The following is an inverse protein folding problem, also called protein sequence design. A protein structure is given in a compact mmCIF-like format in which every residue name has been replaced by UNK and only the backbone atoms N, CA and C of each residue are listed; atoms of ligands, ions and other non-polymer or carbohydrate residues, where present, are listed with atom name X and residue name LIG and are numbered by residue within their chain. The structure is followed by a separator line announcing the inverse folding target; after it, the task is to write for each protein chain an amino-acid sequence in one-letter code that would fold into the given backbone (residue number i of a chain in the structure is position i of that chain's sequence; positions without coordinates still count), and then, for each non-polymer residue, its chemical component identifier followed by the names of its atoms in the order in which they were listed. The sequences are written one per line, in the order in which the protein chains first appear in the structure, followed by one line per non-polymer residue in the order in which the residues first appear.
data_IF_449210203584
#
_entry.id   IF_449210203584
#
_cell.length_a   1.000
_cell.length_b   1.000
_cell.length_c   1.000
_cell.angle_alpha   90.00
_cell.angle_beta   90.00
_cell.angle_gamma   90.00
#
_symmetry.space_group_name_H-M   'P 1'
#
loop_
_entity.id
_entity.type
_entity.pdbx_description
1 polymer ?
#
# COMPACT_ATOMS: atom_id res chain seq x y z
N UNK A 1 28.87 58.55 -40.30
CA UNK A 1 28.11 57.53 -39.26
C UNK A 1 27.83 56.31 -39.44
N UNK A 2 28.32 55.54 -38.58
CA UNK A 2 27.59 53.99 -38.75
C UNK A 2 27.17 53.70 -37.59
N UNK A 3 25.87 53.37 -37.40
CA UNK A 3 25.16 53.34 -36.42
C UNK A 3 25.38 51.61 -36.36
N UNK A 4 26.20 50.49 -35.28
CA UNK A 4 26.07 49.55 -35.04
C UNK A 4 24.48 49.12 -33.97
N UNK A 5 23.90 47.93 -34.74
CA UNK A 5 22.45 47.22 -34.36
C UNK A 5 22.99 46.44 -33.12
N UNK A 6 23.11 46.59 -32.21
CA UNK A 6 23.41 45.15 -31.42
C UNK A 6 21.76 44.51 -31.22
N UNK A 7 21.97 43.20 -31.80
CA UNK A 7 20.79 42.16 -31.46
C UNK A 7 21.19 41.65 -30.31
N UNK A 8 20.34 41.97 -29.19
CA UNK A 8 20.10 40.60 -28.05
C UNK A 8 19.18 39.71 -28.72
N UNK A 9 19.76 38.25 -28.40
CA UNK A 9 18.90 37.41 -28.56
C UNK A 9 18.75 36.63 -26.96
N UNK A 10 17.10 37.33 -26.75
CA UNK A 10 16.91 36.62 -25.02
C UNK A 10 17.15 34.84 -25.29
N UNK A 11 17.79 34.02 -25.19
CA UNK A 11 17.26 32.61 -24.74
C UNK A 11 16.63 32.59 -23.92
N UNK A 12 14.94 32.00 -24.07
CA UNK A 12 14.07 31.27 -22.89
C UNK A 12 14.70 30.34 -22.91
N UNK A 13 15.50 29.92 -21.59
CA UNK A 13 15.21 28.41 -21.61
C UNK A 13 14.27 28.37 -20.48
N UNK A 14 12.84 27.50 -21.39
CA UNK A 14 12.37 26.52 -20.82
C UNK A 14 12.62 25.05 -20.20
N UNK A 15 12.43 25.88 -18.64
CA UNK A 15 12.57 24.67 -17.73
C UNK A 15 11.85 23.47 -18.09
N UNK A 16 12.44 22.70 -18.27
CA UNK A 16 11.10 21.43 -18.24
C UNK A 16 10.85 20.98 -17.17
N UNK A 17 10.17 21.63 -16.29
CA UNK A 17 10.25 21.30 -14.47
C UNK A 17 9.05 19.76 -14.91
N UNK A 18 9.88 18.70 -14.03
CA UNK A 18 9.58 16.95 -14.21
C UNK A 18 8.01 17.57 -13.56
N UNK A 19 7.33 17.09 -14.46
CA UNK A 19 5.67 17.30 -14.00
C UNK A 19 5.94 15.77 -12.73
N UNK A 20 5.64 16.19 -11.55
CA UNK A 20 5.07 15.60 -10.32
C UNK A 20 4.30 15.07 -10.53
N UNK A 21 4.23 13.77 -10.76
CA UNK A 21 3.22 12.92 -10.86
C UNK A 21 1.43 13.14 -9.60
N UNK A 22 0.61 13.80 -10.32
CA UNK A 22 -0.51 14.49 -9.47
C UNK A 22 -1.12 13.18 -8.50
N UNK A 23 -1.02 13.22 -7.56
CA UNK A 23 -1.35 11.73 -6.90
C UNK A 23 -3.05 12.32 -6.64
N UNK A 24 -3.63 11.12 -7.16
CA UNK A 24 -5.14 10.96 -7.45
C UNK A 24 -5.99 10.21 -6.88
N UNK A 25 -7.37 10.00 -6.21
CA UNK A 25 -8.08 9.56 -5.65
C UNK A 25 -8.71 8.14 -6.47
N UNK A 26 -8.39 7.16 -6.51
CA UNK A 26 -8.93 6.59 -7.10
C UNK A 26 -10.54 5.63 -6.28
N UNK A 27 -11.65 6.14 -6.42
CA UNK A 27 -12.88 4.83 -5.82
C UNK A 27 -12.76 3.81 -6.73
N UNK A 28 -12.96 2.71 -5.53
CA UNK A 28 -13.70 1.48 -5.35
C UNK A 28 -14.93 1.14 -4.15
N UNK A 29 -15.90 1.69 -5.55
CA UNK A 29 -17.39 1.75 -4.44
C UNK A 29 -18.24 0.29 -4.66
N UNK A 30 -17.97 -0.48 -5.18
CA UNK A 30 -18.43 -1.63 -5.00
C UNK A 30 -17.36 -2.78 -4.11
N UNK A 31 -16.06 -1.91 -3.90
CA UNK A 31 -15.07 -2.99 -2.64
C UNK A 31 -15.57 -2.07 -1.32
N UNK A 32 -15.96 -0.72 -1.44
CA UNK A 32 -16.22 0.16 -0.27
C UNK A 32 -14.88 0.94 0.38
N UNK A 33 -13.98 1.31 -0.61
CA UNK A 33 -12.96 2.02 -0.53
C UNK A 33 -12.88 2.98 -1.43
N UNK A 34 -11.46 4.08 -1.11
CA UNK A 34 -11.02 5.28 -2.08
C UNK A 34 -9.60 4.97 -1.45
N UNK A 35 -8.58 4.44 -2.71
CA UNK A 35 -7.07 5.20 -2.10
C UNK A 35 -6.39 6.13 -3.39
N UNK A 36 -5.29 6.72 -2.89
CA UNK A 36 -4.56 7.14 -4.14
C UNK A 36 -3.70 6.67 -4.54
N UNK A 37 -3.38 7.15 -5.92
CA UNK A 37 -2.30 7.11 -6.72
C UNK A 37 -1.74 7.75 -7.25
N UNK A 38 -0.61 7.55 -7.60
CA UNK A 38 0.35 8.63 -8.42
C UNK A 38 0.15 8.46 -9.91
N UNK A 39 -0.13 7.17 -10.51
CA UNK A 39 -0.68 7.17 -11.75
C UNK A 39 -1.63 6.14 -12.07
N UNK A 40 -2.49 6.11 -12.50
CA UNK A 40 -3.89 4.86 -12.86
C UNK A 40 -3.31 3.82 -12.52
N UNK A 41 -3.46 2.26 -11.61
CA UNK A 41 -3.42 1.15 -11.02
C UNK A 41 -3.32 0.10 -12.24
N UNK A 42 -2.43 -0.86 -11.98
CA UNK A 42 -3.17 -2.09 -12.93
C UNK A 42 -4.16 -2.62 -11.97
N UNK A 43 -4.46 -3.20 -12.82
CA UNK A 43 -5.90 -4.54 -12.22
C UNK A 43 -5.45 -5.78 -12.11
N UNK A 44 -5.35 -6.55 -11.08
CA UNK A 44 -5.32 -7.80 -11.17
C UNK A 44 -6.14 -8.96 -9.55
N UNK A 45 -6.12 -10.28 -10.20
CA UNK A 45 -6.76 -10.69 -9.17
C UNK A 45 -5.93 -11.72 -8.26
N UNK A 46 -5.86 -11.90 -7.20
CA UNK A 46 -5.23 -12.92 -6.19
C UNK A 46 -5.96 -13.76 -5.73
N UNK A 47 -5.34 -14.89 -4.64
CA UNK A 47 -5.82 -15.57 -3.54
C UNK A 47 -5.47 -15.67 -2.25
N UNK A 48 -6.14 -15.36 -1.52
CA UNK A 48 -6.06 -15.10 -0.48
C UNK A 48 -5.84 -16.76 0.31
N UNK A 49 -5.31 -17.24 1.25
CA UNK A 49 -4.64 -18.81 1.75
C UNK A 49 -4.62 -19.27 3.17
N UNK A 50 -4.62 -19.03 3.62
CA UNK A 50 -4.25 -19.67 5.10
C UNK A 50 -4.80 -20.92 5.98
N UNK A 51 -4.13 -20.95 7.41
CA UNK A 51 -4.99 -21.95 7.97
C UNK A 51 -6.51 -21.75 8.37
N UNK A 52 -7.00 -20.82 8.40
CA UNK A 52 -8.47 -20.19 8.49
C UNK A 52 -9.56 -20.44 7.17
N UNK A 53 -8.54 -19.84 6.15
CA UNK A 53 -9.28 -19.98 5.03
C UNK A 53 -9.14 -20.69 3.94
N UNK A 54 -9.43 -21.27 3.57
CA UNK A 54 -9.30 -22.71 2.59
C UNK A 54 -8.69 -21.42 1.16
N UNK A 55 -9.39 -20.72 0.56
CA UNK A 55 -9.17 -19.45 -0.54
C UNK A 55 -10.38 -18.79 -0.73
N UNK A 56 -10.00 -17.62 -0.34
CA UNK A 56 -10.89 -16.23 -0.66
C UNK A 56 -10.34 -15.48 -2.26
N UNK A 57 -10.94 -14.94 -2.99
CA UNK A 57 -10.60 -14.29 -4.14
C UNK A 57 -9.95 -12.77 -3.74
N UNK A 58 -9.00 -12.14 -3.92
CA UNK A 58 -8.27 -11.21 -3.68
C UNK A 58 -8.19 -10.16 -5.35
N UNK A 59 -8.61 -8.90 -5.02
CA UNK A 59 -8.62 -7.86 -5.91
C UNK A 59 -7.76 -6.93 -5.58
N UNK A 60 -6.63 -6.92 -6.42
CA UNK A 60 -4.93 -6.37 -6.49
C UNK A 60 -5.24 -4.97 -7.39
N UNK A 61 -4.69 -3.79 -6.52
CA UNK A 61 -4.36 -2.81 -7.39
C UNK A 61 -3.06 -2.14 -7.31
N UNK A 62 -2.00 -2.24 -8.59
CA UNK A 62 -0.70 -2.25 -8.09
C UNK A 62 -0.25 -0.77 -9.45
N UNK A 63 0.74 -0.15 -8.81
CA UNK A 63 1.40 0.79 -9.70
C UNK A 63 2.73 1.05 -9.02
N UNK A 64 3.91 0.55 -9.59
CA UNK A 64 5.33 0.85 -9.79
C UNK A 64 5.76 1.93 -10.43
N UNK A 65 6.43 3.33 -9.47
CA UNK A 65 6.76 4.56 -9.73
C UNK A 65 8.24 4.37 -9.17
N UNK A 66 9.61 4.39 -10.21
CA UNK A 66 10.89 4.66 -9.49
C UNK A 66 11.24 3.05 -8.81
N UNK A 67 11.28 3.83 -7.61
CA UNK A 67 11.67 2.55 -6.35
C UNK A 67 10.83 1.94 -5.46
N UNK A 68 9.77 2.80 -5.80
CA UNK A 68 8.38 2.68 -5.14
C UNK A 68 7.40 2.00 -5.78
N UNK A 69 7.21 0.88 -5.02
CA UNK A 69 5.52 -0.21 -5.31
C UNK A 69 4.39 -0.03 -4.54
N UNK A 70 2.97 0.50 -5.36
CA UNK A 70 2.18 0.85 -4.30
C UNK A 70 1.16 0.37 -4.73
N UNK A 71 0.68 -0.91 -3.78
CA UNK A 71 -0.42 -2.20 -3.78
C UNK A 71 -1.89 -1.75 -2.79
N UNK A 72 -2.87 -1.56 -3.34
CA UNK A 72 -4.15 -1.55 -2.43
C UNK A 72 -4.42 -3.03 -2.70
N UNK A 73 -4.75 -3.90 -1.86
CA UNK A 73 -5.41 -5.32 -1.96
C UNK A 73 -6.83 -5.64 -0.94
N UNK A 74 -7.86 -5.84 -2.03
CA UNK A 74 -8.98 -6.22 -1.09
C UNK A 74 -9.51 -7.85 -1.35
N UNK A 75 -9.20 -8.65 -0.01
CA UNK A 75 -9.83 -9.73 0.42
C UNK A 75 -11.17 -9.97 0.85
N UNK A 76 -12.29 -11.06 -0.09
CA UNK A 76 -13.03 -10.71 0.24
C UNK A 76 -13.63 -11.98 1.25
N UNK A 77 -13.49 -11.75 2.52
CA UNK A 77 -14.05 -12.78 3.41
C UNK A 77 -15.15 -12.79 4.26
N UNK A 78 -16.50 -12.55 3.66
CA UNK A 78 -17.72 -12.77 3.33
C UNK A 78 -18.14 -14.10 3.35
N UNK A 79 -18.63 -14.73 4.48
CA UNK A 79 -19.06 -16.08 4.46
C UNK A 79 -17.67 -17.12 5.22
N UNK A 80 -16.33 -16.48 5.00
CA UNK A 80 -15.15 -17.53 5.42
C UNK A 80 -15.47 -17.88 6.77
N UNK A 81 -14.94 -18.84 6.87
CA UNK A 81 -14.46 -19.11 9.00
C UNK A 81 -13.44 -17.85 9.23
N UNK A 82 -14.55 -17.63 10.25
CA UNK A 82 -12.98 -16.98 11.45
C UNK A 82 -13.80 -15.39 11.80
N UNK A 83 -13.59 -14.98 12.82
CA UNK A 83 -13.83 -13.64 13.11
C UNK A 83 -12.73 -12.88 12.80
N UNK A 84 -13.23 -11.67 12.44
CA UNK A 84 -12.39 -10.48 11.88
C UNK A 84 -10.97 -10.26 12.35
N UNK A 85 -11.06 -10.35 13.85
CA UNK A 85 -10.36 -10.71 15.16
C UNK A 85 -8.89 -11.07 14.47
N UNK A 86 -9.32 -12.65 14.71
CA UNK A 86 -8.07 -13.81 14.21
C UNK A 86 -7.86 -14.01 13.11
N UNK A 87 -8.65 -13.63 11.63
CA UNK A 87 -7.83 -13.12 9.96
C UNK A 87 -7.03 -12.05 10.80
N UNK A 88 -6.94 -10.69 11.00
CA UNK A 88 -6.46 -9.70 11.61
C UNK A 88 -4.85 -10.21 12.05
N UNK A 89 -5.67 -10.73 13.49
CA UNK A 89 -3.96 -11.59 14.35
C UNK A 89 -3.29 -12.61 13.26
N UNK A 90 -3.54 -13.23 12.15
CA UNK A 90 -3.26 -14.21 11.24
C UNK A 90 -2.39 -13.60 10.02
N UNK A 91 -2.83 -12.74 9.47
CA UNK A 91 -2.56 -11.41 8.95
C UNK A 91 -1.33 -11.01 8.97
N UNK A 92 -1.13 -10.38 10.30
CA UNK A 92 -0.14 -9.78 11.30
C UNK A 92 0.82 -10.77 11.55
N UNK A 93 0.76 -12.23 11.77
CA UNK A 93 2.02 -13.27 12.08
C UNK A 93 2.59 -13.52 10.52
N UNK A 94 1.58 -13.61 9.42
CA UNK A 94 2.44 -13.55 8.29
C UNK A 94 3.64 -12.75 7.75
N UNK A 95 2.64 -11.41 8.15
CA UNK A 95 3.68 -10.24 7.72
C UNK A 95 5.19 -10.04 8.76
N UNK A 96 5.03 -10.72 9.85
CA UNK A 96 5.85 -10.42 10.71
C UNK A 96 6.95 -11.70 10.35
N UNK A 97 6.68 -12.47 9.40
CA UNK A 97 7.78 -13.41 9.31
C UNK A 97 8.13 -13.18 7.49
N UNK A 98 7.87 -11.77 7.12
CA UNK A 98 8.35 -11.08 6.22
C UNK A 98 9.53 -10.63 6.11
N UNK A 99 10.39 -10.14 7.48
CA UNK A 99 11.20 -9.54 8.01
C UNK A 99 10.94 -9.02 9.20
N UNK A 100 12.08 -8.00 9.82
CA UNK A 100 12.30 -7.34 11.10
C UNK A 100 11.41 -5.84 11.16
N UNK A 101 10.89 -6.06 11.82
CA UNK A 101 8.87 -5.54 12.29
C UNK A 101 10.06 -3.87 12.71
N UNK A 102 9.65 -2.86 11.95
CA UNK A 102 10.74 -1.42 12.69
C UNK A 102 9.41 -0.68 13.12
N UNK A 103 8.00 -0.71 13.14
CA UNK A 103 6.90 -0.39 13.69
C UNK A 103 6.03 -1.04 13.74
N UNK A 104 4.95 -1.42 14.34
CA UNK A 104 3.09 -1.55 14.99
C UNK A 104 2.78 -1.01 15.75
N UNK A 105 1.81 -0.52 15.27
CA UNK A 105 0.68 0.44 16.11
C UNK A 105 -0.83 0.33 15.57
N UNK A 106 -1.71 0.74 16.28
CA UNK A 106 -3.26 0.76 15.95
C UNK A 106 -3.11 2.04 14.92
N UNK A 107 -3.69 2.09 13.54
CA UNK A 107 -4.37 2.66 12.58
C UNK A 107 -5.70 2.90 12.66
N UNK A 108 -5.62 4.43 12.73
CA UNK A 108 -7.37 4.36 12.35
C UNK A 108 -7.79 5.57 11.27
N UNK A 109 -8.41 4.81 10.69
CA UNK A 109 -9.44 5.63 9.68
C UNK A 109 -10.87 6.46 9.69
N UNK A 110 -11.46 7.05 9.46
CA UNK A 110 -12.48 7.70 9.57
C UNK A 110 -13.29 8.13 10.91
N UNK A 111 -13.55 9.83 11.24
CA UNK A 111 -13.34 9.94 12.74
C UNK A 111 -14.77 9.22 13.00
N UNK A 112 -14.69 9.83 14.82
CA UNK A 112 -16.13 9.72 15.51
C UNK A 112 -16.81 7.65 15.43
N UNK A 113 -18.02 8.03 15.35
CA UNK A 113 -19.04 6.44 15.43
C UNK A 113 -18.09 5.64 14.15
N UNK A 114 -17.71 6.03 13.06
CA UNK A 114 -17.85 5.22 12.13
C UNK A 114 -16.45 5.14 12.27
N UNK A 115 -15.20 4.94 13.02
CA UNK A 115 -13.94 5.04 13.31
C UNK A 115 -13.47 3.48 12.20
N UNK A 116 -12.77 3.44 11.75
CA UNK A 116 -12.50 1.68 11.30
C UNK A 116 -11.00 1.66 11.54
N UNK A 117 -10.87 0.71 12.47
CA UNK A 117 -9.51 0.41 13.45
C UNK A 117 -8.74 -0.65 12.37
N UNK A 118 -7.39 -0.58 12.27
CA UNK A 118 -6.59 -1.34 11.85
C UNK A 118 -5.11 -1.32 12.28
N UNK A 119 -4.05 -1.96 11.69
CA UNK A 119 -2.66 -2.47 11.90
C UNK A 119 -1.97 -1.32 10.97
N UNK A 120 -1.42 -0.57 11.45
CA UNK A 120 0.15 -0.16 10.68
C UNK A 120 1.25 -0.69 10.93
N UNK A 121 1.60 -1.19 10.07
CA UNK A 121 2.74 -1.60 10.01
C UNK A 121 4.11 -1.73 9.07
N UNK A 122 5.23 -1.13 9.73
CA UNK A 122 6.71 -1.05 8.89
C UNK A 122 7.46 -2.36 9.29
N UNK A 123 8.01 -3.41 8.25
CA UNK A 123 8.96 -3.82 8.25
C UNK A 123 10.61 -4.00 7.29
N UNK A 124 10.88 -3.76 7.40
CA UNK A 124 12.75 -4.40 6.36
C UNK A 124 12.29 -5.84 6.07
N UNK A 125 12.59 -5.86 5.28
CA UNK A 125 11.84 -7.54 4.29
C UNK A 125 13.29 -7.87 4.46
N UNK A 126 13.44 -9.07 5.25
CA UNK A 126 14.90 -9.78 5.10
C UNK A 126 14.14 -11.68 5.40
N UNK A 127 15.12 -12.12 4.52
CA UNK A 127 15.03 -13.97 4.63
C UNK A 127 15.66 -14.69 5.44
N UNK A 128 15.27 -15.37 5.68
CA UNK A 128 15.93 -16.42 7.02
C UNK A 128 15.93 -15.99 8.54
N UNK A 129 15.09 -15.00 9.13
CA UNK A 129 15.04 -14.37 10.03
C UNK A 129 14.36 -15.40 11.39
N UNK A 130 13.90 -16.52 11.03
CA UNK A 130 13.21 -17.68 11.40
C UNK A 130 14.03 -18.77 11.34
N UNK A 131 15.17 -19.06 12.08
CA UNK A 131 16.02 -20.00 11.97
C UNK A 131 15.69 -21.41 12.42
N UNK A 132 15.14 -21.43 13.19
CA UNK A 132 14.29 -23.05 14.06
C UNK A 132 13.73 -23.24 13.06
N UNK A 133 12.49 -22.79 12.11
CA UNK A 133 11.57 -22.97 11.53
C UNK A 133 11.99 -22.68 9.89
N UNK A 134 12.09 -23.62 9.07
CA UNK A 134 12.96 -23.63 7.98
C UNK A 134 11.49 -24.06 6.86
N UNK A 135 11.05 -22.84 6.42
CA UNK A 135 9.96 -22.90 5.32
C UNK A 135 8.88 -22.15 5.52
N UNK A 136 9.00 -21.59 6.90
CA UNK A 136 8.07 -20.60 7.03
C UNK A 136 8.20 -19.18 7.02
N UNK A 137 9.25 -18.74 6.53
CA UNK A 137 9.42 -17.27 5.45
C UNK A 137 9.11 -17.59 4.27
N UNK A 138 8.82 -18.93 3.30
CA UNK A 138 8.83 -18.67 2.50
C UNK A 138 7.08 -19.09 2.21
N UNK A 139 6.52 -19.71 2.98
CA UNK A 139 4.85 -20.50 3.11
C UNK A 139 4.71 -18.23 3.43
N UNK A 140 5.17 -17.53 3.97
CA UNK A 140 5.05 -15.87 4.13
C UNK A 140 4.61 -15.04 2.90
N UNK A 141 5.84 -15.08 2.04
CA UNK A 141 6.16 -14.93 0.84
C UNK A 141 5.16 -15.16 0.09
N UNK A 142 4.87 -17.02 -0.02
CA UNK A 142 4.15 -17.31 -0.68
C UNK A 142 2.44 -16.61 -0.77
N UNK A 143 2.47 -16.28 0.88
CA UNK A 143 1.23 -16.07 1.01
C UNK A 143 0.96 -14.70 0.72
N UNK A 144 1.87 -13.75 1.17
CA UNK A 144 1.96 -11.72 0.67
C UNK A 144 1.56 -11.75 -1.10
N UNK A 145 2.85 -12.43 -1.67
CA UNK A 145 2.61 -12.89 -2.96
C UNK A 145 1.26 -13.43 -3.39
N UNK A 146 0.33 -14.08 -3.25
CA UNK A 146 -0.81 -14.53 -3.04
C UNK A 146 -1.68 -13.45 -2.98
N UNK A 147 -1.67 -12.20 -1.90
CA UNK A 147 -2.60 -11.10 -1.42
C UNK A 147 -2.26 -10.15 -2.29
N UNK A 148 -0.76 -9.80 -2.77
CA UNK A 148 -0.46 -8.52 -3.61
C UNK A 148 -0.09 -8.05 -4.53
N UNK A 149 0.47 -9.50 -5.30
CA UNK A 149 0.86 -9.62 -6.64
C UNK A 149 2.48 -9.97 -6.48
N UNK A 150 2.54 -9.15 -5.37
CA UNK A 150 4.37 -8.85 -5.37
C UNK A 150 5.39 -10.07 -4.13
N UNK A 151 6.49 -10.20 -4.64
CA UNK A 151 7.41 -10.45 -3.61
C UNK A 151 7.70 -8.95 -2.24
N UNK A 152 8.26 -9.41 -1.32
CA UNK A 152 9.12 -8.74 -0.52
C UNK A 152 10.54 -8.83 -0.29
N UNK A 153 11.17 -8.13 -1.35
CA UNK A 153 12.41 -8.47 -1.71
C UNK A 153 13.35 -7.73 -0.55
N UNK A 154 14.58 -8.98 -0.47
CA UNK A 154 15.27 -8.67 0.94
C UNK A 154 15.71 -7.35 0.40
N UNK A 155 15.90 -6.45 1.83
CA UNK A 155 16.74 -5.05 1.55
C UNK A 155 15.13 -3.80 1.51
N UNK A 156 14.51 -4.44 1.31
CA UNK A 156 13.09 -3.59 0.94
C UNK A 156 12.35 -2.98 1.96
N UNK A 157 11.98 -2.23 1.94
CA UNK A 157 11.07 -1.61 3.06
C UNK A 157 9.82 -2.03 2.76
N UNK A 158 9.20 -2.30 3.91
CA UNK A 158 7.34 -2.74 3.17
C UNK A 158 6.92 -1.76 4.79
N UNK A 159 5.91 -0.88 4.29
CA UNK A 159 5.18 -0.21 4.96
C UNK A 159 3.33 -0.31 4.70
N UNK A 160 2.77 -0.93 5.52
CA UNK A 160 1.21 -1.68 5.45
C UNK A 160 0.29 -0.90 6.34
N UNK A 161 -1.12 -1.05 6.19
CA UNK A 161 -2.16 -0.66 6.47
C UNK A 161 -3.22 -1.66 6.48
N UNK A 162 -3.46 -2.62 7.73
CA UNK A 162 -3.97 -3.20 7.50
C UNK A 162 -5.50 -3.30 8.10
N UNK A 163 -6.58 -3.50 7.69
CA UNK A 163 -7.99 -3.31 8.08
C UNK A 163 -8.93 -4.41 7.87
N UNK A 164 -9.73 -4.65 8.78
CA UNK A 164 -10.92 -5.89 8.60
C UNK A 164 -11.86 -5.01 8.89
N UNK A 165 -12.75 -4.41 7.83
CA UNK A 165 -14.18 -3.70 7.74
C UNK A 165 -15.26 -4.42 6.61
N UNK A 166 -16.48 -4.79 6.99
CA UNK A 166 -17.05 -5.63 6.88
C UNK A 166 -17.15 -6.78 5.92
N UNK A 167 -16.48 -7.60 6.30
CA UNK A 167 -16.34 -8.76 6.14
C UNK A 167 -15.78 -9.11 5.38
N UNK A 168 -14.22 -7.96 4.99
CA UNK A 168 -13.18 -7.52 3.91
C UNK A 168 -11.99 -7.09 4.74
N UNK A 169 -10.68 -7.92 4.07
CA UNK A 169 -9.65 -7.44 4.47
C UNK A 169 -8.77 -6.41 3.69
N UNK A 170 -8.72 -5.54 4.24
CA UNK A 170 -8.26 -4.35 3.04
C UNK A 170 -6.14 -4.53 3.74
N UNK A 171 -5.41 -4.71 2.72
CA UNK A 171 -4.01 -4.38 3.02
C UNK A 171 -3.24 -2.87 1.81
N UNK A 172 -3.15 -2.19 2.55
CA UNK A 172 -2.63 -0.97 1.53
C UNK A 172 -1.03 -0.85 1.89
N UNK A 173 -0.37 -1.34 0.73
CA UNK A 173 1.09 -1.64 0.97
C UNK A 173 2.23 -0.84 -0.20
N UNK A 174 2.89 0.30 0.62
CA UNK A 174 4.03 0.81 -0.03
C UNK A 174 4.81 -0.14 0.23
N UNK A 175 5.55 -0.14 -1.22
CA UNK A 175 7.21 -1.24 -0.38
C UNK A 175 8.35 -0.22 -1.26
N UNK A 176 9.22 0.30 -0.47
CA UNK A 176 10.46 0.64 -1.30
C UNK A 176 11.52 -0.10 -1.66
N UNK A 177 11.57 -0.41 -2.78
CA UNK A 177 12.61 -1.69 -3.37
C UNK A 177 13.56 -0.94 -3.12
N UNK A 178 14.94 -2.13 -2.80
CA UNK A 178 16.53 -1.67 -2.56
C UNK A 178 16.85 -0.55 -3.36
N UNK A 179 17.57 0.16 -3.71
CA UNK A 179 18.28 1.14 -4.10
C UNK A 179 19.49 1.25 -3.82
N UNK A 180 20.41 1.65 -4.89
CA UNK A 180 22.29 1.55 -4.24
C UNK A 180 22.38 2.99 -3.27
N UNK A 181 22.18 1.85 -2.37
CA UNK A 181 22.47 2.77 -0.78
C UNK A 181 21.74 2.27 0.37
N UNK A 182 20.85 1.60 0.22
CA UNK A 182 20.16 0.83 1.64
C UNK A 182 18.55 1.38 1.39
N UNK A 183 17.83 0.67 2.31
CA UNK A 183 16.31 1.10 2.38
C UNK A 183 16.28 2.24 2.82
N UNK A 184 15.95 3.41 2.55
CA UNK A 184 14.90 4.74 3.43
C UNK A 184 13.44 4.27 3.29
N UNK A 185 12.91 4.37 4.21
CA UNK A 185 11.09 4.88 4.01
C UNK A 185 11.15 6.10 3.16
N UNK A 186 10.64 5.61 1.99
CA UNK A 186 10.44 7.53 1.24
C UNK A 186 9.06 8.01 1.52
N UNK A 187 8.69 8.76 1.38
CA UNK A 187 7.52 9.22 1.66
C UNK A 187 6.65 9.32 1.04
N UNK A 188 6.37 8.67 -0.08
CA UNK A 188 5.45 8.13 -1.13
C UNK A 188 5.09 7.00 -0.61
N UNK A 189 5.81 6.02 0.25
CA UNK A 189 5.03 4.63 0.20
C UNK A 189 4.65 4.87 1.88
N UNK A 190 4.79 5.79 2.55
CA UNK A 190 3.65 6.24 3.65
C UNK A 190 2.96 6.80 3.27
N UNK A 191 2.53 8.15 2.60
CA UNK A 191 1.63 8.39 1.88
C UNK A 191 0.82 7.72 2.01
N UNK A 192 0.97 6.78 0.24
CA UNK A 192 -0.08 5.38 -0.11
C UNK A 192 -0.23 4.81 1.19
N UNK A 193 0.41 4.60 2.05
CA UNK A 193 -0.48 3.15 2.59
C UNK A 193 -1.08 4.09 3.57
N UNK A 194 -1.16 5.65 4.27
CA UNK A 194 -2.34 6.22 5.07
C UNK A 194 -3.31 7.03 3.87
N UNK A 195 -3.49 6.44 2.50
CA UNK A 195 -4.08 7.48 1.54
C UNK A 195 -5.56 6.49 1.75
N UNK A 196 -5.92 5.60 2.43
CA UNK A 196 -7.14 4.89 2.16
C UNK A 196 -8.41 5.69 2.77
N UNK A 197 -9.36 5.96 2.59
CA UNK A 197 -10.78 6.14 3.22
C UNK A 197 -11.94 4.83 3.14
N UNK A 198 -12.70 5.00 3.79
CA UNK A 198 -14.35 4.01 3.57
C UNK A 198 -15.37 4.66 3.26
N UNK A 199 -16.01 4.13 2.25
CA UNK A 199 -17.42 4.65 1.83
C UNK A 199 -18.31 4.33 3.14
N UNK A 200 -19.44 5.10 3.34
CA UNK A 200 -20.07 4.81 4.42
C UNK A 200 -21.39 4.00 3.71
N UNK A 201 -22.47 2.84 4.33
CA UNK A 201 -23.24 2.60 3.27
C UNK A 201 -24.12 3.09 2.64
N UNK A 202 -24.42 4.31 2.81
CA UNK A 202 -25.39 5.18 2.17
C UNK A 202 -24.13 6.03 0.91
N UNK A 203 -22.86 5.00 0.60
CA UNK A 203 -22.49 5.63 -0.52
C UNK A 203 -21.78 7.03 -0.23
N UNK A 204 -21.71 7.74 0.72
CA UNK A 204 -21.00 8.70 1.37
C UNK A 204 -19.91 8.50 1.90
N UNK A 205 -18.95 9.69 1.95
CA UNK A 205 -16.99 9.82 2.67
C UNK A 205 -17.16 10.19 4.22
N UNK A 206 -16.52 9.97 4.90
CA UNK A 206 -16.52 11.09 5.69
C UNK A 206 -14.96 11.64 5.74
N UNK A 207 -14.76 12.41 4.61
CA UNK A 207 -13.73 12.91 4.81
C UNK A 207 -14.33 14.53 5.04
N UNK A 208 -12.81 14.75 6.23
CA UNK A 208 -13.03 15.77 7.00
C UNK A 208 -13.04 17.39 5.85
N UNK A 209 -13.73 17.44 5.51
CA UNK A 209 -13.66 18.87 4.57
C UNK A 209 -13.16 20.05 5.65
N UNK A 210 -11.67 20.20 5.08
CA UNK A 210 -10.99 20.80 5.51
C UNK A 210 -9.37 20.90 5.33
N UNK A 211 -8.99 20.04 4.70
CA UNK A 211 -7.84 20.14 3.66
C UNK A 211 -7.49 20.17 2.21
N UNK A 212 -7.76 22.04 1.95
CA UNK A 212 -7.33 22.35 1.02
C UNK A 212 -6.03 22.87 1.01
#
# INVERSE_FOLDING_TARGET
MRILACIVAATALAGIGAAQAAWSEHPYKDLGFVVEFPNPPAASMGNYKTVLVDSAPVHIYSQKQDNALFIASVTDLQGQAGEGASLMTEAEFNLSLLGEIKANSTSRVEPGKDAVFGRFITIDCKKGLVPDQPGQDAAAQNWFKGVTGADCPDGSRLTVNLFFHRGRMYMINGINLPANGGTTAGPAALRFANSISFFRPDGTRNRADGAQ
#
